data_IF_168355012239
#
_entry.id   IF_168355012239
#
_cell.length_a   1.000
_cell.length_b   1.000
_cell.length_c   1.000
_cell.angle_alpha   90.00
_cell.angle_beta   90.00
_cell.angle_gamma   90.00
#
_symmetry.space_group_name_H-M   'P 1'
#
loop_
_entity.id
_entity.type
_entity.pdbx_description
1 polymer ?
#
# COMPACT_ATOMS: atom_id res chain seq x y z
N UNK A 1 -29.80 -1.59 7.37
CA UNK A 1 -29.21 -2.07 6.47
C UNK A 1 -28.03 -1.71 5.76
N UNK A 2 -26.83 -2.70 6.07
CA UNK A 2 -25.65 -2.11 6.12
C UNK A 2 -25.38 -1.72 4.38
N UNK A 3 -24.18 -0.66 4.18
CA UNK A 3 -24.22 -0.70 2.57
C UNK A 3 -22.31 -0.25 2.28
N UNK A 4 -22.06 -0.44 1.36
CA UNK A 4 -20.85 -0.02 0.96
C UNK A 4 -20.54 1.73 0.20
N UNK A 5 -19.91 2.57 0.52
CA UNK A 5 -19.79 3.91 -0.63
C UNK A 5 -18.17 3.24 -1.03
N UNK A 6 -17.65 4.44 -1.91
CA UNK A 6 -16.72 4.70 -2.76
C UNK A 6 -15.98 5.77 -1.32
N UNK A 7 -14.48 5.50 -1.17
CA UNK A 7 -13.91 6.26 -0.25
C UNK A 7 -13.49 7.31 -1.01
N UNK A 8 -12.87 6.72 -2.61
CA UNK A 8 -12.11 7.68 -3.12
C UNK A 8 -12.44 7.66 -4.80
N UNK A 9 -13.26 8.42 -5.05
CA UNK A 9 -13.95 8.38 -6.26
C UNK A 9 -12.67 8.69 -7.30
N UNK A 10 -12.83 7.81 -8.41
CA UNK A 10 -11.61 7.83 -9.27
C UNK A 10 -10.27 7.87 -9.40
N UNK A 11 -10.08 7.64 -7.64
CA UNK A 11 -8.24 7.05 -7.52
C UNK A 11 -8.14 5.64 -8.39
N UNK A 12 -7.09 5.30 -8.99
CA UNK A 12 -6.63 4.32 -9.20
C UNK A 12 -5.50 3.87 -9.05
N UNK A 13 -6.14 2.32 -8.78
CA UNK A 13 -4.89 1.24 -7.70
C UNK A 13 -4.69 0.15 -9.06
N UNK A 14 -3.71 -0.23 -9.26
CA UNK A 14 -3.36 -1.54 -9.44
C UNK A 14 -3.10 -2.99 -8.78
N UNK A 15 -3.87 -3.46 -9.33
CA UNK A 15 -4.51 -5.16 -8.43
C UNK A 15 -4.17 -4.54 -6.63
N UNK A 16 -4.90 -4.04 -6.07
CA UNK A 16 -4.43 -3.00 -4.47
C UNK A 16 -4.92 -4.75 -3.86
N UNK A 17 -4.06 -4.80 -2.86
CA UNK A 17 -4.24 -5.94 -2.15
C UNK A 17 -4.15 -5.92 -0.38
N UNK A 18 -3.60 -4.75 -0.04
CA UNK A 18 -3.50 -4.74 1.72
C UNK A 18 -3.52 -3.13 1.49
N UNK A 19 -4.11 -2.61 2.59
CA UNK A 19 -4.51 -1.16 3.57
C UNK A 19 -3.73 -1.40 5.13
N UNK A 20 -2.36 -0.31 4.58
CA UNK A 20 -2.22 -0.01 6.35
C UNK A 20 -2.47 1.70 6.84
N UNK A 21 -2.30 1.41 8.46
CA UNK A 21 -2.03 2.68 8.86
C UNK A 21 -0.72 2.89 9.07
N UNK A 22 0.11 3.84 9.25
CA UNK A 22 1.63 3.85 9.57
C UNK A 22 0.87 4.14 11.40
N UNK A 23 2.09 3.72 12.13
CA UNK A 23 1.75 3.64 13.60
C UNK A 23 2.41 4.82 13.72
N UNK A 24 2.29 6.21 13.50
CA UNK A 24 2.88 7.06 13.89
C UNK A 24 2.45 8.85 13.67
N UNK A 25 1.05 8.56 13.96
CA UNK A 25 0.21 9.57 14.52
C UNK A 25 -0.39 10.13 13.30
N UNK A 26 0.18 10.27 12.05
CA UNK A 26 -0.04 11.19 10.54
C UNK A 26 -1.52 10.57 10.13
N UNK A 27 -1.59 9.42 10.05
CA UNK A 27 -2.81 9.20 9.47
C UNK A 27 -3.13 8.73 8.34
N UNK A 28 -1.40 8.80 7.68
CA UNK A 28 -1.66 8.22 6.43
C UNK A 28 -1.86 6.95 6.27
N UNK A 29 -2.39 6.28 5.26
CA UNK A 29 -3.05 5.11 5.12
C UNK A 29 -1.67 4.89 3.57
N UNK A 30 -1.85 3.51 3.42
CA UNK A 30 -0.50 3.24 2.48
C UNK A 30 -1.52 1.68 1.72
N UNK A 31 -1.87 1.89 0.21
CA UNK A 31 -1.67 0.61 -0.34
C UNK A 31 -0.89 -0.22 -0.86
N UNK A 32 -0.63 -1.68 -0.83
CA UNK A 32 -0.34 -2.54 -1.24
C UNK A 32 -0.56 -2.91 -2.80
N UNK A 33 0.34 -2.66 -3.85
CA UNK A 33 -0.18 -2.85 -4.92
C UNK A 33 0.98 -4.49 -5.51
N UNK A 34 0.04 -5.37 -5.91
CA UNK A 34 0.43 -6.52 -6.13
C UNK A 34 1.93 -6.56 -7.52
N UNK A 35 2.11 -5.38 -8.04
CA UNK A 35 2.79 -5.46 -9.30
C UNK A 35 4.56 -5.12 -8.10
N UNK A 36 3.90 -4.32 -6.90
CA UNK A 36 5.62 -4.29 -6.06
C UNK A 36 5.87 -2.74 -5.53
N UNK A 37 4.55 -1.97 -5.40
CA UNK A 37 4.06 -0.69 -5.44
C UNK A 37 3.58 -0.93 -4.17
N UNK A 38 4.35 0.37 -3.01
CA UNK A 38 3.38 0.86 -2.16
C UNK A 38 3.08 2.11 -2.11
N UNK A 39 1.90 2.63 -1.89
CA UNK A 39 1.41 3.75 -2.33
C UNK A 39 0.88 4.33 -1.09
N UNK A 40 1.05 5.80 -1.08
CA UNK A 40 0.35 6.70 0.24
C UNK A 40 -1.01 7.30 -0.40
N UNK A 41 -1.97 6.92 0.15
CA UNK A 41 -3.37 7.45 -0.15
C UNK A 41 -3.64 8.57 -0.07
N UNK A 42 -4.60 9.29 -1.18
CA UNK A 42 -5.03 10.82 -0.61
C UNK A 42 -5.56 11.10 0.89
N UNK A 43 -5.04 12.12 1.58
CA UNK A 43 -5.54 12.00 3.03
C UNK A 43 -7.15 12.69 2.59
N UNK A 44 -6.95 13.94 1.54
CA UNK A 44 -8.71 14.04 1.42
C UNK A 44 -9.04 13.28 0.61
N UNK A 45 -10.05 12.33 0.95
CA UNK A 45 -11.09 11.81 0.17
C UNK A 45 -11.55 11.98 -1.31
N UNK A 46 -11.59 13.32 -1.52
CA UNK A 46 -12.36 13.90 -2.98
C UNK A 46 -10.70 13.54 -4.03
N UNK A 47 -9.72 13.71 -3.19
CA UNK A 47 -8.47 13.61 -4.16
C UNK A 47 -8.28 12.43 -4.53
N UNK A 48 -7.19 12.05 -5.85
CA UNK A 48 -7.17 11.12 -7.05
C UNK A 48 -5.69 10.95 -6.73
N UNK A 49 -4.63 12.25 -6.11
CA UNK A 49 -3.70 11.20 -6.31
C UNK A 49 -3.11 10.75 -5.00
N UNK A 50 -2.34 9.43 -5.33
CA UNK A 50 -1.69 8.94 -4.78
C UNK A 50 0.39 9.47 -4.81
N UNK A 51 0.56 8.86 -3.84
CA UNK A 51 2.06 9.56 -3.66
C UNK A 51 2.80 7.55 -3.78
N UNK A 52 3.87 7.25 -4.45
CA UNK A 52 4.38 6.54 -4.24
C UNK A 52 5.70 6.67 -2.98
N UNK A 53 5.52 5.49 -2.27
CA UNK A 53 6.32 5.05 -1.00
C UNK A 53 7.20 4.36 -1.01
N UNK A 54 7.19 3.21 -1.94
CA UNK A 54 7.78 2.32 -1.98
C UNK A 54 8.08 1.33 -3.64
N UNK A 55 8.77 1.01 -4.01
CA UNK A 55 9.08 0.16 -5.34
C UNK A 55 9.89 -0.66 -5.53
N UNK A 56 9.50 -2.09 -5.45
CA UNK A 56 10.06 -3.51 -6.16
C UNK A 56 10.45 -3.16 -7.30
N UNK A 57 9.61 -3.07 -8.20
CA UNK A 57 9.08 -3.36 -9.71
C UNK A 57 10.30 -4.31 -10.33
N UNK A 58 11.61 -3.37 -10.26
CA UNK A 58 12.89 -3.87 -10.85
C UNK A 58 13.17 -4.82 -10.74
N UNK A 59 13.20 -5.64 -9.27
CA UNK A 59 13.08 -7.04 -8.82
C UNK A 59 12.32 -7.88 -9.76
N UNK A 60 11.21 -7.36 -10.43
CA UNK A 60 10.25 -8.57 -11.32
C UNK A 60 9.53 -9.51 -10.64
N UNK A 61 8.92 -9.33 -9.42
CA UNK A 61 8.00 -9.84 -7.79
C UNK A 61 7.23 -10.57 -8.49
N UNK A 62 6.54 -10.29 -9.85
CA UNK A 62 5.25 -10.75 -9.61
C UNK A 62 5.22 -11.59 -11.76
N UNK A 63 5.23 -13.39 -11.57
CA UNK A 63 4.82 -13.50 -12.76
C UNK A 63 4.03 -14.73 -12.89
N UNK A 64 3.64 -15.10 -11.67
CA UNK A 64 2.03 -15.58 -11.96
C UNK A 64 1.00 -15.02 -10.91
N UNK A 65 -0.36 -15.62 -10.77
CA UNK A 65 -1.42 -15.18 -10.11
C UNK A 65 -1.20 -14.65 -8.24
N UNK A 66 -0.82 -15.60 -7.78
CA UNK A 66 -0.46 -15.19 -6.37
C UNK A 66 1.07 -14.32 -5.98
N UNK A 67 1.53 -14.40 -6.68
CA UNK A 67 3.23 -13.89 -6.56
C UNK A 67 3.13 -12.13 -6.38
N UNK A 68 4.28 -11.38 -6.10
CA UNK A 68 4.16 -10.19 -5.97
C UNK A 68 4.42 -9.80 -4.71
N UNK A 69 4.31 -8.54 -4.56
CA UNK A 69 4.43 -8.06 -3.09
C UNK A 69 3.15 -8.40 -2.53
N UNK A 70 3.34 -9.02 -1.19
CA UNK A 70 2.00 -9.45 -0.93
C UNK A 70 1.89 -8.93 0.78
N UNK A 71 2.91 -8.39 1.73
CA UNK A 71 2.56 -8.28 2.47
C UNK A 71 3.08 -6.82 3.29
N UNK A 72 2.64 -6.09 4.30
CA UNK A 72 3.66 -4.81 4.93
C UNK A 72 3.31 -4.97 6.19
N UNK A 73 4.60 -4.61 7.07
CA UNK A 73 4.41 -4.13 8.56
C UNK A 73 5.28 -3.49 8.89
N UNK A 74 4.75 -1.91 9.56
CA UNK A 74 5.22 -1.13 10.46
C UNK A 74 6.08 -1.75 11.36
N UNK A 75 7.04 -1.10 11.70
CA UNK A 75 7.84 -1.78 13.42
C UNK A 75 6.85 -0.49 14.11
N UNK A 76 6.42 -0.74 15.24
CA UNK A 76 5.44 -0.52 16.30
C UNK A 76 5.61 0.80 16.66
N UNK A 77 7.36 0.93 16.45
CA UNK A 77 8.34 2.67 16.87
C UNK A 77 8.15 3.04 15.32
N UNK A 78 8.10 2.71 14.55
CA UNK A 78 7.67 3.34 12.98
C UNK A 78 8.36 4.95 13.22
N UNK A 79 7.17 5.21 13.96
CA UNK A 79 7.75 7.01 14.27
C UNK A 79 9.40 7.70 14.28
N UNK A 80 9.92 6.61 15.39
CA UNK A 80 11.41 7.08 15.47
C UNK A 80 12.16 6.18 14.67
N UNK A 81 11.89 5.09 14.24
CA UNK A 81 13.07 4.30 13.59
C UNK A 81 12.89 3.99 12.22
N UNK A 82 11.66 4.53 11.59
CA UNK A 82 11.10 4.61 9.96
C UNK A 82 11.46 2.92 9.39
N UNK A 83 11.39 1.69 10.18
CA UNK A 83 11.65 0.28 9.88
C UNK A 83 10.16 0.04 9.19
N UNK A 84 10.08 -0.23 8.45
CA UNK A 84 9.06 -1.41 7.41
C UNK A 84 9.44 -2.43 6.96
N UNK A 85 8.63 -3.61 6.79
CA UNK A 85 8.71 -4.77 6.72
C UNK A 85 8.16 -5.50 5.50
N UNK A 86 8.74 -5.61 4.22
CA UNK A 86 7.47 -6.16 2.97
C UNK A 86 7.95 -8.05 3.28
N UNK A 87 7.05 -8.29 2.39
CA UNK A 87 6.79 -10.07 2.03
C UNK A 87 6.30 -9.96 0.71
N UNK A 88 7.77 -10.77 -0.42
CA UNK A 88 7.03 -10.56 -1.22
C UNK A 88 7.95 -12.10 -1.98
N UNK A 89 7.09 -12.63 -2.91
CA UNK A 89 7.62 -13.85 -4.08
C UNK A 89 8.77 -12.96 -4.94
N UNK A 90 9.13 -14.34 -5.59
CA UNK A 90 9.82 -13.74 -6.75
C UNK A 90 10.81 -15.26 -7.22
N UNK A 91 10.78 -15.32 -8.56
CA UNK A 91 11.59 -16.75 -9.18
C UNK A 91 12.43 -16.40 -9.58
#
# INVERSE_FOLDING_TARGET
>A
KVGLKPVWEGLELNRPLWLEAAPDGSGRLFCIEQGGGIVILPKDKSGKKRIEFFNINDRKPWVENEEGLLGLAFHPNFKSNQKFYVYYSQQ
#
